data_IF_072680076726
#
_entry.id   IF_072680076726
#
_cell.length_a   1.000
_cell.length_b   1.000
_cell.length_c   1.000
_cell.angle_alpha   90.00
_cell.angle_beta   90.00
_cell.angle_gamma   90.00
#
_symmetry.space_group_name_H-M   'P 1'
#
loop_
_entity.id
_entity.type
_entity.pdbx_description
1 polymer ?
#
# COMPACT_ATOMS: atom_id res chain seq x y z
N UNK A 1 4.13 11.78 10.88
CA UNK A 1 4.51 10.86 9.55
C UNK A 1 4.95 9.64 10.71
N UNK A 2 6.40 9.72 11.00
CA UNK A 2 7.01 9.28 11.79
C UNK A 2 6.65 8.31 12.91
N UNK A 3 6.33 8.83 13.33
CA UNK A 3 5.89 8.34 15.33
C UNK A 3 4.12 7.39 15.08
N UNK A 4 3.48 7.87 14.06
CA UNK A 4 2.23 7.16 13.44
C UNK A 4 2.41 5.84 12.37
N UNK A 5 3.24 5.82 11.81
CA UNK A 5 3.57 5.08 10.81
C UNK A 5 4.36 3.41 11.62
N UNK A 6 5.03 3.97 12.81
CA UNK A 6 5.92 2.86 13.74
C UNK A 6 4.87 2.00 14.50
N UNK A 7 3.63 2.63 14.84
CA UNK A 7 2.79 2.05 15.95
C UNK A 7 1.74 0.89 14.96
N UNK A 8 1.70 0.90 13.68
CA UNK A 8 1.21 0.25 12.60
C UNK A 8 2.03 -0.60 11.93
N UNK A 9 3.55 -0.39 12.24
CA UNK A 9 4.48 -1.16 10.95
C UNK A 9 4.48 -3.16 11.85
N UNK A 10 3.96 -3.37 12.84
CA UNK A 10 3.06 -4.69 13.52
C UNK A 10 1.83 -4.77 13.64
N UNK A 11 1.08 -3.87 13.24
CA UNK A 11 -0.27 -3.48 13.59
C UNK A 11 -1.39 -4.54 13.32
N UNK A 12 -1.10 -4.91 11.82
CA UNK A 12 -1.72 -5.30 10.57
C UNK A 12 -1.63 -6.85 11.06
N UNK A 13 -2.41 -8.20 10.81
CA UNK A 13 -2.45 -9.34 10.67
C UNK A 13 -1.90 -9.98 8.92
N UNK A 14 -2.62 -8.78 8.26
CA UNK A 14 -3.00 -9.57 6.82
C UNK A 14 -2.14 -8.75 5.75
N UNK A 15 -1.28 -9.60 4.96
CA UNK A 15 -0.14 -8.55 4.10
C UNK A 15 -0.79 -7.75 3.42
N UNK A 16 -2.12 -7.59 3.04
CA UNK A 16 -3.13 -6.93 2.08
C UNK A 16 -3.23 -5.24 2.81
N UNK A 17 -3.40 -5.66 4.55
CA UNK A 17 -3.86 -4.39 5.10
C UNK A 17 -2.51 -3.53 4.84
N UNK A 18 -1.60 -3.92 5.36
CA UNK A 18 0.29 -3.68 5.05
C UNK A 18 0.17 -2.71 3.80
N UNK A 19 -0.07 -3.37 2.69
CA UNK A 19 0.02 -2.98 1.34
C UNK A 19 -1.17 -1.77 1.40
N UNK A 20 -2.36 -1.77 1.53
CA UNK A 20 -3.42 -0.49 1.97
C UNK A 20 -2.88 0.34 2.58
N UNK A 21 -1.90 0.24 3.68
CA UNK A 21 -1.75 0.94 4.81
C UNK A 21 -0.42 1.96 4.02
N UNK A 22 0.49 1.10 3.36
CA UNK A 22 1.29 1.67 2.68
C UNK A 22 1.06 3.17 1.72
N UNK A 23 -0.35 2.41 0.71
CA UNK A 23 -0.71 3.21 -0.39
C UNK A 23 -1.49 4.01 0.27
N UNK A 24 -2.38 4.46 1.92
CA UNK A 24 -2.47 5.58 2.14
C UNK A 24 -1.61 6.29 3.13
N UNK A 25 -0.82 6.03 3.48
CA UNK A 25 0.50 6.90 3.76
C UNK A 25 1.22 7.75 2.18
N UNK A 26 1.17 6.75 1.75
CA UNK A 26 1.83 7.40 0.26
C UNK A 26 0.65 8.79 -0.34
N UNK A 27 -0.34 8.49 -0.35
CA UNK A 27 -1.68 9.55 -0.84
C UNK A 27 -1.62 10.36 0.25
N UNK A 28 -1.10 10.71 2.04
CA UNK A 28 -1.25 11.30 2.60
C UNK A 28 -0.40 12.40 2.52
N UNK A 29 1.58 11.45 1.99
CA UNK A 29 2.23 12.23 2.19
C UNK A 29 1.95 13.66 1.13
N UNK A 30 1.29 13.05 -0.18
CA UNK A 30 1.33 14.45 -1.04
C UNK A 30 2.26 14.86 -1.97
N UNK A 31 3.19 13.81 -1.81
CA UNK A 31 5.29 14.31 -2.74
C UNK A 31 5.40 15.11 -1.54
N UNK A 32 5.37 15.69 -0.29
CA UNK A 32 6.07 16.39 0.64
C UNK A 32 7.40 15.97 0.55
N UNK A 33 7.92 15.01 0.32
CA UNK A 33 9.53 14.30 0.79
C UNK A 33 9.53 13.53 -0.25
N UNK A 34 10.67 13.81 -1.32
CA UNK A 34 10.96 13.14 -2.52
C UNK A 34 11.56 11.87 -2.38
N UNK A 35 12.43 12.09 -1.30
CA UNK A 35 12.83 10.45 -0.76
C UNK A 35 11.70 9.30 0.09
N UNK A 36 11.15 10.01 0.50
CA UNK A 36 10.10 9.32 1.40
C UNK A 36 8.99 8.77 0.23
N UNK A 37 8.49 9.28 -0.97
CA UNK A 37 7.93 8.92 -1.79
C UNK A 37 8.76 7.85 -2.37
N UNK A 38 10.20 7.90 -2.94
CA UNK A 38 10.85 7.05 -3.95
C UNK A 38 11.04 5.57 -2.54
N UNK A 39 10.97 5.47 -1.35
CA UNK A 39 11.26 4.57 -0.83
C UNK A 39 9.81 4.07 -0.14
N UNK A 40 8.63 4.71 -0.27
CA UNK A 40 7.49 3.86 -0.09
C UNK A 40 6.58 3.07 -1.20
N UNK A 41 6.60 4.06 -2.88
CA UNK A 41 6.56 2.96 -3.64
C UNK A 41 7.67 1.80 -4.07
N UNK A 42 9.04 2.09 -3.49
CA UNK A 42 9.69 0.68 -3.15
C UNK A 42 9.25 -0.23 -2.55
N UNK A 43 8.61 -0.25 -1.11
CA UNK A 43 7.81 -0.64 -0.32
C UNK A 43 6.49 -1.61 -0.99
N UNK A 44 5.67 -0.71 -1.66
CA UNK A 44 4.68 -1.39 -1.66
C UNK A 44 4.95 -2.43 -3.47
N UNK A 45 6.20 -1.69 -4.10
CA UNK A 45 6.31 -2.65 -5.02
C UNK A 45 6.39 -4.44 -5.02
N UNK A 46 7.55 -3.91 -3.51
CA UNK A 46 8.05 -5.13 -2.92
C UNK A 46 7.44 -6.22 -2.15
N UNK A 47 6.18 -5.30 -2.00
CA UNK A 47 5.14 -6.18 -1.08
C UNK A 47 3.82 -6.93 -2.35
N UNK A 48 4.07 -6.31 -3.35
CA UNK A 48 3.17 -6.96 -4.54
C UNK A 48 3.83 -7.79 -4.98
N UNK A 49 5.26 -7.64 -5.36
CA UNK A 49 5.89 -8.56 -6.04
C UNK A 49 6.63 -10.05 -5.21
N UNK A 50 6.22 -9.69 -3.74
CA UNK A 50 6.88 -10.87 -2.70
C UNK A 50 5.23 -11.92 -2.82
N UNK A 51 4.39 -11.39 -2.92
CA UNK A 51 3.16 -11.93 -2.47
C UNK A 51 1.83 -12.21 -3.45
N UNK A 52 2.36 -11.34 -4.55
CA UNK A 52 1.35 -11.69 -5.90
C UNK A 52 0.01 -10.58 -5.59
N UNK A 53 -0.49 -9.76 -6.44
CA UNK A 53 -1.61 -8.94 -6.10
C UNK A 53 -3.04 -9.81 -5.80
N UNK A 54 -2.59 -10.55 -6.95
CA UNK A 54 -4.51 -11.23 -7.03
C UNK A 54 -4.21 -12.46 -5.36
N UNK A 55 -3.86 -12.57 -4.74
CA UNK A 55 -3.27 -13.30 -4.01
C UNK A 55 -3.38 -12.63 -2.50
N UNK A 56 -2.95 -11.41 -2.59
CA UNK A 56 -3.59 -10.44 -1.78
C UNK A 56 -4.99 -10.03 -1.93
N UNK A 57 -5.53 -9.73 -2.85
CA UNK A 57 -6.91 -9.69 -2.91
C UNK A 57 -7.49 -10.74 -2.93
N UNK A 58 -7.65 -12.48 -2.61
CA UNK A 58 -8.31 -13.16 -2.33
C UNK A 58 -9.77 -13.08 -1.20
N UNK A 59 -9.12 -12.53 -0.36
CA UNK A 59 -10.26 -12.32 0.86
C UNK A 59 -10.72 -11.12 0.90
N UNK A 60 -10.33 -9.83 -0.06
CA UNK A 60 -11.03 -8.64 -0.62
C UNK A 60 -12.08 -8.98 -1.02
N UNK A 61 -13.36 -7.99 -0.53
CA UNK A 61 -14.69 -8.35 -1.64
C UNK A 61 -14.50 -7.93 -3.08
N UNK A 62 -15.00 -8.54 -3.89
CA UNK A 62 -14.71 -8.19 -5.42
C UNK A 62 -14.87 -6.46 -5.12
N UNK A 63 -16.00 -5.89 -4.64
CA UNK A 63 -16.23 -4.37 -4.80
C UNK A 63 -15.23 -3.62 -4.31
N UNK A 64 -14.47 -4.17 -3.55
CA UNK A 64 -13.25 -2.98 -2.21
C UNK A 64 -12.28 -3.25 -3.08
N UNK A 65 -11.66 -4.65 -3.72
CA UNK A 65 -10.78 -5.37 -4.50
C UNK A 65 -10.65 -4.53 -6.04
N UNK A 66 -11.61 -4.47 -6.95
CA UNK A 66 -12.18 -3.49 -7.42
C UNK A 66 -11.51 -2.35 -7.60
N UNK A 67 -12.12 -1.40 -6.63
CA UNK A 67 -11.87 0.26 -5.96
C UNK A 67 -10.53 0.29 -5.59
N UNK A 68 -9.66 -0.39 -5.21
CA UNK A 68 -8.25 -0.36 -4.85
C UNK A 68 -7.59 -0.76 -5.70
N UNK A 69 -7.41 -1.88 -7.02
CA UNK A 69 -7.10 -2.00 -8.37
C UNK A 69 -6.99 -0.95 -9.28
N UNK A 70 -8.63 -0.09 -9.04
CA UNK A 70 -8.37 0.95 -9.90
C UNK A 70 -7.88 2.08 -9.23
N UNK A 71 -7.70 2.47 -7.82
CA UNK A 71 -6.88 3.67 -7.41
C UNK A 71 -5.48 3.55 -7.56
N UNK A 72 -4.65 2.10 -7.09
CA UNK A 72 -3.13 2.02 -7.55
C UNK A 72 -3.14 1.83 -9.33
N UNK A 73 -3.99 1.75 -9.98
CA UNK A 73 -3.29 2.54 -11.22
C UNK A 73 -3.43 3.63 -11.51
N UNK A 74 -4.73 4.54 -11.00
CA UNK A 74 -4.16 5.49 -10.44
C UNK A 74 -2.91 6.93 -10.01
N UNK A 75 -2.61 5.94 -9.20
CA UNK A 75 -1.28 5.99 -8.33
C UNK A 75 0.30 5.39 -9.38
N UNK A 76 -0.23 4.95 -10.42
CA UNK A 76 1.13 4.16 -11.56
C UNK A 76 1.63 3.27 -10.49
N UNK A 77 1.18 2.49 -9.71
CA UNK A 77 1.77 1.52 -8.89
C UNK A 77 1.90 -0.04 -9.70
N UNK A 78 0.80 0.09 -10.26
CA UNK A 78 0.61 -1.44 -11.43
C UNK A 78 0.15 -0.75 -12.91
#
# INVERSE_FOLDING_TARGET
MGYVAYQFDDGFDLPIEDLMWQVVLLVLSGGWLPQWDVEMRGAIADCIAKHGLDKLLVEVPNDEAETFLHDLGILQLI
#
